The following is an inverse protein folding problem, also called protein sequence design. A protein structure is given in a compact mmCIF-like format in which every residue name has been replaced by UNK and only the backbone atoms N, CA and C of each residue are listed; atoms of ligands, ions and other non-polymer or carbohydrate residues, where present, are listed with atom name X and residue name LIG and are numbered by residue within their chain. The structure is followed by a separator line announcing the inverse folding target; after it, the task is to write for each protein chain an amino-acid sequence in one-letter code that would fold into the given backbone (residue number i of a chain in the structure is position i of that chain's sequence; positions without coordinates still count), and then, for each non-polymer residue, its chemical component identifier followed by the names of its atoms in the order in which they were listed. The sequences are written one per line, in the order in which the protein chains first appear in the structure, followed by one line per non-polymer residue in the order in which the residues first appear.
data_IF_326940671920
#
_entry.id   IF_326940671920
#
_cell.length_a   1.000
_cell.length_b   1.000
_cell.length_c   1.000
_cell.angle_alpha   90.00
_cell.angle_beta   90.00
_cell.angle_gamma   90.00
#
_symmetry.space_group_name_H-M   'P 1'
#
loop_
_entity.id
_entity.type
_entity.pdbx_description
1 polymer ?
#
# COMPACT_ATOMS: atom_id res chain seq x y z
N UNK A 1 12.91 -9.21 23.34
CA UNK A 1 12.32 -7.99 23.11
C UNK A 1 12.93 -7.03 22.40
N UNK A 2 12.48 -6.00 21.42
CA UNK A 2 12.84 -5.37 20.32
C UNK A 2 13.00 -4.29 20.94
N UNK A 3 14.29 -3.60 20.43
CA UNK A 3 15.08 -2.27 20.64
C UNK A 3 16.01 -1.17 19.74
N UNK A 4 15.36 -0.03 19.40
CA UNK A 4 16.13 0.71 19.24
C UNK A 4 17.35 0.91 19.77
N UNK A 5 18.68 1.23 18.71
CA UNK A 5 19.73 0.74 19.47
C UNK A 5 19.80 2.46 20.37
N UNK A 6 20.10 1.96 21.82
CA UNK A 6 20.28 3.52 22.84
C UNK A 6 18.96 3.79 22.95
N UNK A 7 17.99 3.33 22.89
CA UNK A 7 16.47 2.48 23.93
C UNK A 7 16.27 1.41 24.26
N UNK A 8 15.88 1.50 25.60
CA UNK A 8 15.84 -0.04 26.42
C UNK A 8 14.04 -0.09 26.12
N UNK A 9 13.87 -1.30 26.19
CA UNK A 9 12.58 -1.84 25.66
C UNK A 9 11.71 -1.73 26.84
N UNK A 10 12.16 -1.16 27.51
CA UNK A 10 11.17 -0.69 28.98
C UNK A 10 10.39 0.95 28.46
N UNK A 11 11.48 1.36 27.64
CA UNK A 11 10.70 2.85 26.88
C UNK A 11 9.33 2.62 25.92
N UNK A 12 9.63 1.97 25.60
CA UNK A 12 8.74 1.50 24.19
C UNK A 12 7.02 1.28 25.10
N UNK A 13 6.30 2.11 24.16
CA UNK A 13 5.40 2.22 24.43
C UNK A 13 4.18 1.52 23.42
N UNK A 14 4.33 1.08 22.48
CA UNK A 14 3.50 0.41 21.76
C UNK A 14 4.78 -0.26 20.85
N UNK A 15 4.50 -1.50 20.23
CA UNK A 15 4.73 -2.28 19.16
C UNK A 15 3.86 -2.08 17.79
N UNK A 16 3.95 -1.80 16.67
CA UNK A 16 3.15 -2.15 16.15
C UNK A 16 3.36 -2.89 14.17
N UNK A 17 1.98 -3.31 13.74
CA UNK A 17 2.43 -3.38 12.37
C UNK A 17 1.16 -2.99 11.34
N UNK A 18 1.90 -2.05 10.32
CA UNK A 18 1.61 -0.73 9.66
C UNK A 18 1.38 -1.27 8.28
N UNK A 19 0.53 -0.94 7.56
CA UNK A 19 0.51 -0.78 6.12
C UNK A 19 0.40 -2.49 5.53
N UNK A 20 -0.06 -3.21 5.72
CA UNK A 20 0.02 -4.69 5.44
C UNK A 20 -0.39 -4.32 4.01
N UNK A 21 0.64 -5.19 2.88
CA UNK A 21 0.45 -5.24 1.59
C UNK A 21 -0.11 -6.82 1.38
N UNK A 22 -0.06 -6.83 0.22
CA UNK A 22 -0.20 -8.63 -0.20
C UNK A 22 0.64 -8.93 -1.51
N UNK A 23 0.98 -10.30 -1.49
CA UNK A 23 1.93 -10.67 -2.54
C UNK A 23 1.62 -12.27 -2.70
N UNK A 24 1.15 -12.48 -4.15
CA UNK A 24 1.00 -13.55 -4.68
C UNK A 24 2.27 -14.23 -5.03
N UNK A 25 3.29 -15.34 -4.86
CA UNK A 25 4.26 -15.77 -5.29
C UNK A 25 3.87 -16.94 -6.81
N UNK A 26 4.95 -17.19 -7.45
CA UNK A 26 5.14 -17.61 -8.53
C UNK A 26 4.50 -19.50 -8.24
N UNK A 27 4.89 -19.55 -7.39
CA UNK A 27 4.36 -20.79 -6.15
C UNK A 27 3.07 -20.91 -5.96
N UNK A 28 2.37 -19.53 -6.02
CA UNK A 28 0.82 -19.65 -5.80
C UNK A 28 0.83 -19.37 -4.32
N UNK A 29 1.85 -19.39 -3.75
CA UNK A 29 1.75 -18.93 -1.73
C UNK A 29 1.13 -17.31 -1.68
N UNK A 30 0.58 -17.08 -1.19
CA UNK A 30 0.04 -15.94 -0.67
C UNK A 30 0.26 -15.06 0.59
N UNK A 31 1.31 -14.08 0.65
CA UNK A 31 2.27 -13.71 1.35
C UNK A 31 1.73 -12.23 1.88
N UNK A 32 1.49 -12.01 2.78
CA UNK A 32 1.34 -10.71 3.40
C UNK A 32 2.46 -9.65 4.45
N UNK A 33 2.83 -8.65 4.11
CA UNK A 33 3.91 -7.71 4.39
C UNK A 33 3.66 -6.67 4.98
N UNK A 34 4.28 -5.79 5.72
CA UNK A 34 3.87 -5.28 7.15
C UNK A 34 5.01 -4.46 7.82
N UNK A 35 4.92 -3.36 7.60
CA UNK A 35 6.20 -2.16 8.48
C UNK A 35 6.24 -2.79 9.88
N UNK A 36 7.34 -3.10 10.46
CA UNK A 36 7.25 -3.45 12.05
C UNK A 36 7.90 -1.89 13.04
N UNK A 37 6.94 -1.34 13.82
CA UNK A 37 7.65 -0.23 14.07
C UNK A 37 7.31 0.04 15.33
N UNK A 38 8.16 1.01 15.74
CA UNK A 38 7.61 1.18 17.77
C UNK A 38 7.47 2.79 17.74
N UNK A 39 6.55 2.70 18.24
CA UNK A 39 5.85 4.31 19.07
C UNK A 39 6.25 4.10 20.69
N UNK A 40 7.10 5.39 20.80
CA UNK A 40 7.96 5.30 21.94
C UNK A 40 7.24 6.51 23.20
N UNK A 41 6.49 7.33 22.19
CA UNK A 41 5.24 8.01 23.04
C UNK A 41 4.27 9.02 21.83
N UNK A 42 3.24 9.29 22.55
CA UNK A 42 1.79 9.73 21.86
C UNK A 42 2.30 10.28 20.52
N UNK A 43 3.30 10.79 20.15
CA UNK A 43 3.93 11.72 19.43
C UNK A 43 4.58 10.84 18.57
N UNK A 44 5.21 10.00 18.62
CA UNK A 44 6.02 9.21 18.00
C UNK A 44 5.24 8.54 17.15
N UNK A 45 5.74 8.94 15.48
CA UNK A 45 5.35 8.09 14.45
C UNK A 45 5.98 7.04 13.98
N UNK A 46 5.94 6.05 14.44
CA UNK A 46 6.79 4.78 13.42
C UNK A 46 6.95 4.89 12.20
N UNK A 47 5.90 5.38 11.56
CA UNK A 47 6.07 5.46 9.94
C UNK A 47 7.19 6.74 9.26
N UNK A 48 7.72 7.23 10.28
CA UNK A 48 8.78 8.23 10.14
C UNK A 48 10.18 7.91 10.26
N UNK A 49 10.55 6.62 10.00
CA UNK A 49 11.96 6.00 9.79
C UNK A 49 12.47 5.75 11.38
N UNK A 50 11.61 5.31 11.92
CA UNK A 50 11.08 4.63 13.33
C UNK A 50 11.22 3.16 13.09
N UNK A 51 10.47 2.96 11.95
CA UNK A 51 10.27 1.50 12.08
C UNK A 51 11.89 0.67 12.29
N UNK A 52 11.49 -0.97 12.83
CA UNK A 52 12.79 -1.65 12.97
C UNK A 52 12.73 -2.26 11.87
N UNK A 53 12.08 -2.54 10.62
CA UNK A 53 11.75 -3.43 9.44
C UNK A 53 10.86 -3.97 9.27
N UNK A 54 11.30 -4.93 7.89
CA UNK A 54 9.71 -5.05 7.75
C UNK A 54 9.50 -6.62 7.53
N UNK A 55 8.40 -6.99 7.96
CA UNK A 55 7.61 -8.69 8.25
C UNK A 55 6.88 -8.91 7.15
N UNK A 56 7.10 -10.20 7.24
CA UNK A 56 6.22 -10.82 6.08
C UNK A 56 5.91 -12.37 6.84
N UNK A 57 4.94 -12.59 6.57
CA UNK A 57 3.92 -14.15 7.17
C UNK A 57 3.05 -14.58 5.70
N UNK A 58 3.01 -15.95 5.74
CA UNK A 58 2.48 -16.28 4.56
C UNK A 58 0.80 -16.54 5.34
N UNK A 59 -0.40 -16.18 4.56
CA UNK A 59 -1.72 -16.36 4.60
C UNK A 59 -2.16 -17.75 3.96
N UNK A 60 -2.32 -18.83 4.67
CA UNK A 60 -2.60 -20.06 4.39
C UNK A 60 -4.17 -20.52 3.85
N UNK A 61 -4.31 -21.06 2.70
CA UNK A 61 -5.84 -21.44 2.04
C UNK A 61 -6.87 -22.08 3.26
N UNK A 62 -6.83 -21.90 3.96
CA UNK A 62 -7.38 -22.15 4.80
C UNK A 62 -7.73 -20.94 6.08
N UNK A 63 -7.17 -19.65 5.40
CA UNK A 63 -7.11 -18.49 6.48
C UNK A 63 -6.20 -18.29 7.85
N UNK A 64 -5.48 -19.59 7.86
CA UNK A 64 -4.93 -19.33 9.20
C UNK A 64 -3.39 -18.46 8.62
N UNK A 65 -2.77 -17.99 9.40
CA UNK A 65 -1.34 -17.44 9.53
C UNK A 65 0.02 -17.96 9.72
N UNK A 66 0.84 -18.11 8.76
CA UNK A 66 2.01 -19.01 9.19
C UNK A 66 3.06 -17.85 10.02
N UNK A 67 4.14 -18.45 10.92
CA UNK A 67 4.40 -17.46 11.68
C UNK A 67 5.12 -16.37 11.03
N UNK A 68 5.95 -15.61 11.86
CA UNK A 68 6.35 -13.87 11.45
C UNK A 68 7.65 -14.11 11.18
N UNK A 69 8.27 -13.09 9.89
CA UNK A 69 9.65 -13.27 9.75
C UNK A 69 10.28 -11.84 9.31
N UNK A 70 10.87 -11.52 9.60
CA UNK A 70 11.98 -10.31 9.02
C UNK A 70 12.34 -10.70 7.63
N UNK A 71 11.92 -9.83 6.38
CA UNK A 71 12.52 -9.62 5.09
C UNK A 71 13.52 -8.96 5.14
N UNK A 72 13.40 -7.96 5.94
CA UNK A 72 14.28 -6.46 6.03
C UNK A 72 14.39 -5.70 7.16
N UNK A 73 15.64 -5.35 7.60
CA UNK A 73 16.01 -4.73 9.07
C UNK A 73 16.12 -3.15 8.49
N UNK A 74 15.60 -2.21 9.07
CA UNK A 74 16.38 -0.79 8.98
C UNK A 74 17.52 -1.16 9.60
N UNK A 75 18.09 -0.07 9.14
CA UNK A 75 19.68 0.28 10.28
C UNK A 75 19.49 0.25 11.75
N UNK A 76 20.38 -1.00 12.33
CA UNK A 76 21.00 -0.89 13.59
C UNK A 76 20.01 -2.17 14.15
N UNK A 77 19.61 -2.53 13.39
CA UNK A 77 18.18 -4.00 13.70
C UNK A 77 18.91 -5.23 12.58
N UNK A 78 18.39 -6.07 13.61
CA UNK A 78 19.13 -7.21 13.06
C UNK A 78 18.40 -8.63 13.85
N UNK A 79 18.43 -10.13 13.45
CA UNK A 79 18.29 -11.57 14.63
C UNK A 79 18.59 -11.46 15.97
N UNK A 80 19.51 -10.47 16.41
CA UNK A 80 20.32 -10.44 17.46
C UNK A 80 19.25 -9.61 18.65
N UNK A 81 18.71 -8.20 17.74
CA UNK A 81 18.23 -7.81 18.47
C UNK A 81 16.64 -7.19 18.46
N UNK A 82 16.05 -8.49 17.70
CA UNK A 82 14.61 -8.38 17.07
C UNK A 82 13.78 -9.34 17.95
N UNK A 83 12.74 -9.86 18.16
CA UNK A 83 12.06 -10.94 18.52
C UNK A 83 11.68 -11.82 17.30
N UNK A 84 11.73 -11.25 15.77
CA UNK A 84 11.40 -12.54 14.83
C UNK A 84 12.63 -12.71 14.11
N UNK A 85 13.16 -14.22 13.65
CA UNK A 85 13.78 -14.29 12.90
C UNK A 85 13.72 -13.88 11.43
N UNK A 86 15.33 -14.18 10.87
CA UNK A 86 15.17 -13.21 9.46
C UNK A 86 14.58 -15.13 8.51
N UNK A 87 13.81 -14.51 7.53
CA UNK A 87 12.79 -15.25 6.25
C UNK A 87 13.72 -16.90 6.03
N UNK A 88 15.37 -16.14 5.42
CA UNK A 88 16.21 -17.37 5.44
C UNK A 88 16.01 -18.32 6.65
N UNK A 89 15.81 -18.32 7.44
CA UNK A 89 15.62 -19.55 8.49
C UNK A 89 14.39 -20.15 9.06
N UNK A 90 13.02 -20.01 7.79
CA UNK A 90 11.92 -20.92 7.60
C UNK A 90 12.19 -22.21 6.78
N UNK A 91 12.15 -23.10 6.93
CA UNK A 91 12.03 -24.30 6.37
C UNK A 91 10.88 -24.79 5.43
N UNK A 92 10.35 -23.65 5.13
CA UNK A 92 9.72 -23.80 3.77
C UNK A 92 10.35 -23.34 2.98
N UNK A 93 10.99 -23.99 1.58
CA UNK A 93 11.65 -23.28 0.89
C UNK A 93 10.45 -22.81 0.02
N UNK A 94 9.65 -22.87 -0.22
CA UNK A 94 8.74 -21.80 -1.35
C UNK A 94 8.35 -20.73 -0.57
N UNK A 95 8.23 -20.53 0.94
CA UNK A 95 7.83 -19.18 1.21
C UNK A 95 9.08 -18.46 1.26
N UNK A 96 10.52 -19.35 1.68
CA UNK A 96 11.54 -18.49 0.85
C UNK A 96 12.22 -17.99 -0.16
N UNK A 97 11.53 -18.89 -1.06
CA UNK A 97 11.40 -18.00 -2.27
C UNK A 97 10.55 -17.04 -3.03
N UNK A 98 9.66 -17.22 -2.51
CA UNK A 98 8.14 -16.06 -2.38
C UNK A 98 8.78 -14.71 -1.76
N UNK A 99 9.84 -14.71 -0.87
CA UNK A 99 10.64 -13.65 0.51
C UNK A 99 11.60 -13.21 -0.87
N UNK A 100 11.89 -13.84 -1.55
CA UNK A 100 13.28 -13.36 -2.52
C UNK A 100 12.61 -12.66 -3.79
N UNK A 101 11.69 -13.47 -4.35
CA UNK A 101 10.96 -12.32 -5.20
C UNK A 101 10.39 -11.07 -4.63
N UNK A 102 10.31 -11.48 -3.58
CA UNK A 102 9.58 -9.75 -3.12
C UNK A 102 10.72 -8.83 -3.20
N UNK A 103 11.66 -8.86 -2.39
CA UNK A 103 13.43 -8.31 -2.58
C UNK A 103 14.12 -8.37 -4.12
N UNK A 104 13.72 -8.91 -4.74
CA UNK A 104 13.87 -8.73 -6.43
C UNK A 104 13.83 -7.88 -7.25
N UNK A 105 12.21 -7.36 -6.21
CA UNK A 105 11.30 -6.45 -7.48
C UNK A 105 11.45 -5.19 -6.41
N UNK A 106 12.08 -3.90 -6.85
CA UNK A 106 11.92 -2.52 -6.77
C UNK A 106 10.89 -2.29 -6.54
N UNK A 107 9.66 -2.60 -7.43
CA UNK A 107 8.42 -1.81 -6.68
C UNK A 107 7.66 -1.98 -5.63
N UNK A 108 8.16 -3.51 -4.61
CA UNK A 108 7.29 -3.89 -3.77
C UNK A 108 7.89 -3.01 -2.85
N UNK A 109 9.47 -2.95 -2.71
CA UNK A 109 10.11 -2.73 -1.97
C UNK A 109 9.63 -0.92 -1.91
N UNK A 110 9.38 -0.24 -2.93
CA UNK A 110 8.86 1.13 -2.94
C UNK A 110 7.95 1.35 -2.52
N UNK A 111 6.90 0.47 -2.58
CA UNK A 111 5.59 0.86 -1.81
C UNK A 111 5.82 1.22 -0.34
N UNK A 112 6.63 1.10 0.43
CA UNK A 112 6.98 0.84 1.37
C UNK A 112 7.76 1.76 2.23
N UNK A 113 8.29 2.91 1.51
CA UNK A 113 8.99 3.99 1.90
C UNK A 113 8.39 5.09 2.30
N UNK A 114 7.29 5.64 2.62
CA UNK A 114 7.05 6.25 4.04
C UNK A 114 7.42 5.41 5.00
N UNK A 115 7.51 4.23 5.54
CA UNK A 115 7.53 3.46 6.66
C UNK A 115 8.85 2.74 6.85
N UNK A 116 9.97 3.31 5.66
CA UNK A 116 11.45 2.62 5.36
C UNK A 116 12.50 3.83 6.40
N UNK A 117 13.78 3.62 6.49
CA UNK A 117 14.30 3.96 7.00
C UNK A 117 14.94 5.18 5.87
N UNK A 118 14.71 6.32 5.80
CA UNK A 118 14.97 7.36 4.99
C UNK A 118 16.50 7.31 3.97
N UNK A 119 17.30 6.73 4.98
CA UNK A 119 18.55 6.22 4.41
C UNK A 119 18.56 4.89 3.96
N UNK A 120 17.63 4.14 3.52
CA UNK A 120 17.52 3.39 2.89
C UNK A 120 17.72 3.11 1.57
N UNK A 121 19.10 2.45 1.18
CA UNK A 121 19.75 2.30 -0.05
C UNK A 121 18.91 2.01 -1.05
N UNK A 122 17.67 1.31 -0.80
CA UNK A 122 17.22 0.48 -2.00
C UNK A 122 15.94 1.67 -2.59
N UNK A 123 16.00 2.91 -1.51
CA UNK A 123 15.03 3.82 -2.36
C UNK A 123 15.62 4.61 -3.08
N UNK A 124 15.14 4.92 -4.34
CA UNK A 124 15.68 6.01 -5.42
C UNK A 124 15.47 7.52 -4.61
N UNK A 125 14.51 7.18 -4.35
CA UNK A 125 13.22 8.80 -4.40
C UNK A 125 13.36 8.88 -2.89
N UNK A 126 14.17 9.67 -2.30
CA UNK A 126 14.14 9.83 -0.45
C UNK A 126 13.70 11.22 -0.31
N UNK A 127 13.02 12.06 -0.84
CA UNK A 127 12.33 12.76 -0.35
C UNK A 127 11.27 13.51 -0.82
N UNK A 128 9.69 13.76 -0.56
CA UNK A 128 8.51 14.24 -0.78
C UNK A 128 7.64 13.09 -1.37
N UNK A 129 8.22 11.87 -2.32
CA UNK A 129 7.46 10.91 -2.71
C UNK A 129 7.46 9.84 -1.80
N UNK A 130 5.95 10.09 -1.14
CA UNK A 130 4.74 9.33 -0.21
C UNK A 130 3.91 8.42 -0.95
N UNK A 131 3.83 7.07 -0.50
CA UNK A 131 2.43 6.40 -1.52
C UNK A 131 2.90 5.82 -2.22
N UNK A 132 4.16 5.60 -2.81
CA UNK A 132 4.36 5.19 -4.05
C UNK A 132 3.20 4.02 -4.53
N UNK A 133 2.75 3.87 -5.82
CA UNK A 133 1.74 3.04 -6.72
C UNK A 133 2.69 2.92 -8.09
N UNK A 134 2.19 2.34 -8.62
CA UNK A 134 3.16 2.00 -9.99
C UNK A 134 2.32 1.04 -11.09
N UNK A 135 2.51 1.22 -12.09
CA UNK A 135 1.65 0.16 -13.22
C UNK A 135 2.77 0.10 -14.27
N UNK A 136 2.43 -0.98 -15.03
CA UNK A 136 3.02 -0.98 -16.57
C UNK A 136 2.58 -0.74 -18.10
N UNK A 137 3.18 0.65 -18.52
CA UNK A 137 3.00 1.16 -19.91
C UNK A 137 2.71 0.15 -20.95
N UNK A 138 1.65 0.57 -22.11
CA UNK A 138 1.78 -0.70 -22.82
C UNK A 138 3.68 -0.53 -23.76
N UNK A 139 3.86 0.19 -23.36
CA UNK A 139 5.41 0.01 -24.08
C UNK A 139 6.44 -0.85 -23.43
N UNK A 140 6.16 -1.30 -22.07
CA UNK A 140 6.85 -1.56 -21.05
C UNK A 140 7.32 -0.79 -20.06
N UNK A 141 7.76 0.18 -20.24
CA UNK A 141 8.53 1.37 -19.03
C UNK A 141 7.05 1.44 -17.96
N UNK A 142 7.47 1.62 -16.59
CA UNK A 142 6.56 1.85 -15.55
C UNK A 142 6.25 3.24 -14.99
N UNK A 143 5.13 3.71 -14.81
CA UNK A 143 4.52 5.12 -14.51
C UNK A 143 4.57 4.29 -12.92
N UNK A 144 4.94 5.32 -12.29
CA UNK A 144 4.81 5.97 -10.96
C UNK A 144 3.57 6.69 -10.36
N UNK A 145 3.21 6.71 -9.41
CA UNK A 145 1.99 7.75 -8.58
C UNK A 145 2.39 7.69 -7.21
N UNK A 146 2.52 9.01 -6.99
CA UNK A 146 2.73 9.53 -5.44
C UNK A 146 1.79 10.63 -4.90
N UNK A 147 1.40 10.65 -3.72
CA UNK A 147 1.00 11.78 -3.07
C UNK A 147 1.57 13.62 -4.02
N UNK A 148 0.10 14.10 -4.17
CA UNK A 148 0.51 15.63 -4.96
C UNK A 148 0.33 15.22 -6.25
N UNK A 149 -0.38 13.94 -6.92
CA UNK A 149 -0.52 13.72 -8.21
C UNK A 149 1.23 14.02 -8.87
N UNK A 150 1.84 13.45 -7.97
CA UNK A 150 3.15 13.24 -8.41
C UNK A 150 3.88 11.68 -9.72
N UNK A 151 4.22 11.66 -10.81
CA UNK A 151 4.52 10.75 -11.74
C UNK A 151 5.64 10.85 -12.09
N UNK A 152 6.54 9.58 -12.19
CA UNK A 152 7.43 9.47 -13.37
C UNK A 152 7.64 8.12 -13.82
N UNK A 153 9.12 7.79 -14.83
CA UNK A 153 9.19 7.36 -15.84
C UNK A 153 10.01 6.55 -15.24
N UNK A 154 9.72 5.28 -14.96
CA UNK A 154 11.18 4.04 -15.29
C UNK A 154 11.19 3.36 -16.58
N UNK A 155 12.76 3.53 -17.03
CA UNK A 155 12.44 2.19 -18.18
C UNK A 155 13.11 1.17 -17.59
N UNK A 156 14.02 1.20 -16.48
CA UNK A 156 14.72 -0.06 -15.95
C UNK A 156 13.90 -0.67 -15.09
N UNK A 157 12.35 -1.25 -14.71
CA UNK A 157 11.93 -1.69 -13.90
C UNK A 157 11.54 -1.42 -12.86
N UNK A 158 12.21 -0.12 -12.46
CA UNK A 158 11.86 0.56 -11.27
C UNK A 158 12.91 1.62 -10.65
N UNK A 159 14.27 0.74 -10.61
CA UNK A 159 15.03 1.18 -10.38
C UNK A 159 16.05 2.24 -10.31
N UNK A 160 15.50 3.18 -11.47
CA UNK A 160 15.97 4.72 -11.43
C UNK A 160 14.80 5.48 -12.18
N UNK A 161 14.45 6.58 -11.77
CA UNK A 161 13.44 7.21 -12.55
C UNK A 161 13.53 8.63 -13.08
N UNK A 162 12.73 8.94 -13.74
CA UNK A 162 13.20 10.42 -14.54
C UNK A 162 13.23 11.40 -13.93
N UNK A 163 13.75 12.39 -14.39
CA UNK A 163 14.00 13.72 -13.56
C UNK A 163 14.11 14.86 -14.14
N UNK A 164 13.09 15.99 -13.71
CA UNK A 164 12.38 16.03 -12.63
C UNK A 164 10.75 15.65 -12.58
N UNK A 165 10.40 14.86 -11.50
CA UNK A 165 9.12 14.21 -11.16
C UNK A 165 8.41 15.61 -11.38
N UNK A 166 7.27 15.49 -11.77
CA UNK A 166 6.11 16.06 -12.63
C UNK A 166 4.57 15.50 -11.70
N UNK A 167 3.88 16.87 -12.09
CA UNK A 167 2.48 16.26 -11.86
C UNK A 167 1.75 15.49 -13.03
N UNK A 168 0.96 14.86 -12.79
CA UNK A 168 0.48 13.74 -13.65
C UNK A 168 -0.38 14.49 -14.10
N UNK A 169 -0.77 14.44 -15.47
CA UNK A 169 -1.79 15.34 -16.21
C UNK A 169 -3.64 14.96 -16.00
N UNK A 170 -4.08 15.55 -15.91
CA UNK A 170 -6.02 15.26 -15.69
C UNK A 170 -6.17 15.43 -14.45
N UNK A 171 -5.49 15.20 -12.86
CA UNK A 171 -6.39 15.10 -12.11
C UNK A 171 -5.54 15.58 -11.08
N UNK A 172 -6.05 16.45 -10.00
CA UNK A 172 -5.74 16.85 -8.71
C UNK A 172 -5.64 16.41 -7.31
N UNK A 173 -4.85 15.96 -6.92
CA UNK A 173 -4.27 15.47 -5.58
C UNK A 173 -3.46 16.34 -4.47
N UNK A 174 -3.91 16.26 -3.47
CA UNK A 174 -3.15 16.96 -2.40
C UNK A 174 -2.01 16.03 -1.48
N UNK A 175 -2.58 15.41 -0.29
CA UNK A 175 -1.64 14.33 0.61
C UNK A 175 -2.02 13.12 0.57
N UNK A 176 -2.97 12.93 0.14
CA UNK A 176 -3.90 11.80 -0.40
C UNK A 176 -3.31 10.79 -0.81
N UNK A 177 -3.43 9.43 -0.27
CA UNK A 177 -3.15 8.30 -1.11
C UNK A 177 -3.53 7.85 -2.74
N UNK A 178 -3.09 7.83 -3.80
CA UNK A 178 -3.15 7.51 -5.03
C UNK A 178 -3.34 5.47 -5.46
N UNK A 179 -4.24 5.18 -5.64
CA UNK A 179 -4.03 3.70 -6.59
C UNK A 179 -4.17 4.06 -8.11
N UNK A 180 -3.12 3.66 -8.97
CA UNK A 180 -3.33 3.22 -10.14
C UNK A 180 -2.97 1.68 -10.21
N UNK A 181 -3.88 1.04 -11.51
CA UNK A 181 -3.16 0.01 -12.44
C UNK A 181 -4.11 0.02 -13.73
N UNK A 182 -3.05 -0.84 -14.54
CA UNK A 182 -4.12 -1.27 -15.71
C UNK A 182 -4.99 -2.37 -15.37
N UNK A 183 -6.20 -2.13 -15.86
CA UNK A 183 -7.90 -2.67 -16.21
C UNK A 183 -7.65 -3.89 -17.00
N UNK A 184 -8.84 -4.77 -17.31
CA UNK A 184 -8.93 -6.14 -17.88
C UNK A 184 -9.15 -5.63 -19.45
N UNK A 185 -9.66 -4.50 -19.53
CA UNK A 185 -9.53 -4.37 -21.07
C UNK A 185 -8.40 -3.12 -21.39
N UNK A 186 -7.57 -3.32 -20.96
CA UNK A 186 -5.81 -2.44 -21.17
C UNK A 186 -6.18 -1.13 -21.47
N UNK A 187 -7.54 -0.64 -20.46
CA UNK A 187 -7.63 0.63 -19.99
C UNK A 187 -6.43 1.13 -18.69
N UNK A 188 -6.41 2.50 -17.81
CA UNK A 188 -5.58 2.29 -16.69
C UNK A 188 -6.56 3.44 -15.84
N UNK A 189 -7.08 3.27 -14.38
CA UNK A 189 -7.39 3.45 -13.20
C UNK A 189 -6.70 3.88 -12.54
N UNK A 190 -7.16 5.06 -11.91
CA UNK A 190 -6.53 5.98 -10.80
C UNK A 190 -8.06 6.22 -10.17
N UNK A 191 -7.72 5.35 -8.67
CA UNK A 191 -8.45 5.52 -7.33
C UNK A 191 -7.96 6.62 -6.18
N UNK A 192 -8.34 7.81 -5.92
CA UNK A 192 -8.26 8.28 -5.38
C UNK A 192 -8.63 9.93 -4.12
N UNK A 193 -8.37 11.15 -3.75
CA UNK A 193 -9.02 11.80 -3.25
C UNK A 193 -9.18 13.42 -4.35
N UNK A 194 -9.78 13.43 -5.03
CA UNK A 194 -9.90 15.16 -5.86
C UNK A 194 -9.63 16.26 -4.70
N UNK A 195 -9.43 16.24 -3.64
CA UNK A 195 -9.77 17.31 -2.73
C UNK A 195 -8.31 17.35 -1.83
N UNK A 196 -8.15 18.69 -1.13
CA UNK A 196 -7.23 18.30 0.03
C UNK A 196 -8.05 18.09 1.08
N UNK A 197 -9.31 17.52 1.68
CA UNK A 197 -9.88 16.86 2.87
C UNK A 197 -10.19 15.42 2.75
N UNK A 198 -9.21 14.86 1.48
CA UNK A 198 -9.84 12.93 1.68
C UNK A 198 -11.27 13.14 1.39
N UNK A 199 -11.98 13.86 0.27
CA UNK A 199 -13.00 13.59 0.11
C UNK A 199 -13.77 14.22 -1.32
N UNK A 200 -14.23 13.51 -1.91
CA UNK A 200 -14.59 12.29 -2.12
C UNK A 200 -13.32 11.23 -2.53
N UNK A 201 -14.08 9.42 -2.74
CA UNK A 201 -13.20 8.86 -3.38
C UNK A 201 -14.15 8.91 -4.69
N UNK A 202 -12.82 8.76 -5.29
CA UNK A 202 -13.20 9.69 -7.20
C UNK A 202 -12.04 8.20 -7.99
N UNK A 203 -12.46 8.35 -9.50
CA UNK A 203 -12.22 7.57 -10.23
C UNK A 203 -11.73 8.23 -11.45
N UNK A 204 -10.57 8.40 -12.35
CA UNK A 204 -10.08 8.72 -13.16
C UNK A 204 -9.45 7.71 -14.11
N UNK A 205 -9.26 7.86 -15.58
CA UNK A 205 -9.58 6.55 -16.29
C UNK A 205 -8.60 7.70 -17.52
N UNK A 206 -7.89 6.98 -18.00
CA UNK A 206 -6.61 7.32 -18.71
C UNK A 206 -6.34 6.15 -20.33
N UNK A 207 -6.34 6.66 -21.40
CA UNK A 207 -5.93 5.72 -22.47
C UNK A 207 -4.32 4.83 -22.46
N UNK A 208 -3.90 5.95 -21.65
CA UNK A 208 -2.14 5.71 -21.95
C UNK A 208 -1.31 5.51 -20.74
N UNK A 209 -2.28 5.69 -19.54
CA UNK A 209 -1.89 5.68 -18.56
C UNK A 209 -0.72 6.70 -18.13
N UNK A 210 -1.05 7.94 -18.79
CA UNK A 210 0.33 9.28 -18.64
C UNK A 210 -0.89 10.47 -18.33
N UNK A 211 -2.11 10.65 -19.09
CA UNK A 211 -2.69 11.46 -19.37
C UNK A 211 -4.75 11.01 -18.67
N UNK A 212 -5.08 11.41 -17.80
CA UNK A 212 -6.74 11.10 -17.09
C UNK A 212 -7.49 12.13 -17.60
N UNK A 213 -8.48 11.57 -18.19
CA UNK A 213 -9.80 12.38 -19.02
C UNK A 213 -10.93 12.72 -18.67
N UNK A 214 -10.91 11.53 -16.91
CA UNK A 214 -12.23 12.06 -16.35
C UNK A 214 -12.11 11.74 -15.28
N UNK A 215 -13.20 12.11 -14.54
CA UNK A 215 -13.35 12.03 -12.74
C UNK A 215 -14.99 11.60 -12.58
N UNK A 216 -15.10 10.37 -11.75
CA UNK A 216 -16.08 10.03 -11.65
C UNK A 216 -16.21 9.38 -9.96
N UNK A 217 -17.21 9.64 -9.79
CA UNK A 217 -17.77 9.32 -8.29
C UNK A 217 -17.50 7.56 -7.93
N UNK A 218 -16.91 7.17 -6.94
CA UNK A 218 -16.68 5.94 -6.34
C UNK A 218 -17.47 5.92 -5.25
N UNK A 219 -16.95 6.57 -4.24
CA UNK A 219 -17.57 6.53 -2.84
C UNK A 219 -17.88 8.19 -2.43
N UNK A 220 -18.75 8.80 -1.81
CA UNK A 220 -19.03 10.00 -1.56
C UNK A 220 -19.97 10.28 -0.13
N UNK A 221 -20.67 9.13 0.54
CA UNK A 221 -21.32 9.21 1.85
C UNK A 221 -19.85 9.31 2.28
N UNK A 222 -20.40 10.26 3.67
CA UNK A 222 -20.19 10.27 4.91
C UNK A 222 -20.50 10.37 6.43
N UNK A 223 -19.94 8.83 6.85
CA UNK A 223 -20.56 8.24 8.53
C UNK A 223 -20.07 9.53 9.30
N UNK A 224 -20.89 9.07 10.30
CA UNK A 224 -20.45 9.86 11.27
C UNK A 224 -19.17 9.13 12.21
N UNK A 225 -18.25 9.84 12.34
CA UNK A 225 -17.25 9.46 13.38
C UNK A 225 -17.35 8.97 14.35
N UNK A 226 -17.12 7.72 15.00
CA UNK A 226 -17.41 7.32 16.09
C UNK A 226 -16.44 7.95 17.32
N UNK A 227 -15.22 7.74 17.05
CA UNK A 227 -14.07 7.39 17.14
C UNK A 227 -13.25 8.90 17.38
N UNK A 228 -13.07 9.37 18.09
CA UNK A 228 -11.84 10.54 18.41
C UNK A 228 -9.87 9.62 18.17
N UNK A 229 -9.01 10.98 18.30
CA UNK A 229 -7.67 10.31 17.85
C UNK A 229 -6.82 11.11 17.15
N UNK A 230 -5.85 10.92 17.06
CA UNK A 230 -4.52 11.57 16.09
C UNK A 230 -4.59 11.52 15.05
N UNK A 231 -4.53 12.76 14.37
CA UNK A 231 -4.29 12.38 12.76
C UNK A 231 -6.03 11.50 11.86
N UNK A 232 -7.04 11.62 12.70
CA UNK A 232 -8.26 11.70 12.22
C UNK A 232 -8.86 12.54 11.27
N UNK A 233 -9.29 12.14 9.91
CA UNK A 233 -9.97 12.52 9.15
C UNK A 233 -11.30 12.06 8.88
N UNK A 234 -12.17 12.77 8.14
CA UNK A 234 -13.77 12.03 7.34
C UNK A 234 -13.43 11.96 6.12
N UNK A 235 -14.11 10.86 5.63
CA UNK A 235 -14.10 10.20 4.49
C UNK A 235 -13.50 9.00 4.03
N UNK A 236 -13.49 8.77 2.50
CA UNK A 236 -13.06 7.33 1.98
C UNK A 236 -11.57 7.69 1.73
N UNK A 237 -10.44 6.95 1.93
CA UNK A 237 -9.52 7.30 1.95
C UNK A 237 -8.57 6.05 1.91
N UNK A 238 -7.08 6.10 1.77
CA UNK A 238 -6.25 5.10 1.82
C UNK A 238 -6.70 4.55 0.75
N UNK A 239 -7.33 4.45 -0.55
CA UNK A 239 -8.00 3.31 -1.34
C UNK A 239 -6.69 2.28 -1.59
N UNK A 240 -6.99 1.21 -2.18
CA UNK A 240 -5.59 0.07 -2.40
C UNK A 240 -6.60 -0.78 -3.12
N UNK A 241 -5.95 -1.30 -4.53
CA UNK A 241 -6.71 -1.95 -5.52
C UNK A 241 -5.51 -3.43 -5.49
N UNK A 242 -5.71 -4.48 -6.75
CA UNK A 242 -4.78 -5.54 -6.28
C UNK A 242 -3.99 -5.07 -7.48
N UNK A 243 -2.41 -4.99 -6.80
CA UNK A 243 -1.52 -4.59 -7.83
C UNK A 243 -1.54 -5.30 -8.97
N UNK A 244 -0.94 -4.74 -10.15
CA UNK A 244 -0.84 -5.41 -11.84
C UNK A 244 0.17 -6.38 -11.13
N UNK A 245 0.33 -8.19 -12.18
CA UNK A 245 1.13 -8.83 -12.00
C UNK A 245 0.96 -9.92 -10.72
N UNK A 246 0.09 -9.15 -9.91
CA UNK A 246 -0.21 -10.23 -8.71
C UNK A 246 -1.77 -10.29 -8.62
N UNK A 247 -2.16 -11.16 -9.89
CA UNK A 247 -3.67 -11.15 -9.78
C UNK A 247 -4.69 -10.29 -10.23
N UNK A 248 -5.68 -10.61 -11.44
CA UNK A 248 -6.61 -10.14 -12.14
C UNK A 248 -8.00 -10.83 -11.24
N UNK A 249 -8.55 -10.37 -10.56
CA UNK A 249 -9.95 -11.22 -10.11
C UNK A 249 -10.43 -11.71 -11.52
N UNK A 250 -10.94 -12.62 -11.15
CA UNK A 250 -11.48 -13.79 -12.29
C UNK A 250 -12.72 -12.89 -12.91
N UNK A 251 -13.75 -11.74 -12.26
CA UNK A 251 -14.70 -11.44 -13.02
C UNK A 251 -14.26 -10.07 -14.18
N UNK A 252 -12.51 -9.63 -13.86
CA UNK A 252 -11.88 -8.81 -14.42
C UNK A 252 -12.17 -7.70 -13.64
N UNK A 253 -13.22 -6.81 -12.87
CA UNK A 253 -13.32 -5.68 -12.76
C UNK A 253 -12.38 -5.51 -11.91
N UNK A 254 -12.39 -3.75 -11.73
CA UNK A 254 -11.66 -3.23 -10.42
C UNK A 254 -12.22 -3.36 -8.87
N UNK A 255 -10.99 -4.57 -8.15
CA UNK A 255 -11.46 -4.29 -6.87
C UNK A 255 -11.19 -3.01 -6.04
N UNK A 256 -11.47 -2.17 -5.55
CA UNK A 256 -10.41 -1.23 -4.35
C UNK A 256 -11.07 -1.55 -2.98
N UNK A 257 -9.98 -1.63 -2.35
CA UNK A 257 -10.50 -1.47 -0.75
C UNK A 257 -9.94 -0.16 -0.29
N UNK A 258 -10.76 0.64 0.84
CA UNK A 258 -10.67 1.79 1.58
C UNK A 258 -11.22 1.99 2.59
N UNK A 259 -10.55 3.18 3.63
CA UNK A 259 -11.32 2.91 4.96
C UNK A 259 -12.27 4.10 5.10
N UNK A 260 -12.93 4.61 5.61
CA UNK A 260 -13.85 5.56 6.03
C UNK A 260 -13.69 5.88 7.42
N UNK A 261 -13.23 7.51 7.41
CA UNK A 261 -13.12 7.92 8.82
C UNK A 261 -11.76 7.39 9.48
N UNK A 262 -11.31 6.40 8.87
CA UNK A 262 -10.26 5.75 9.58
C UNK A 262 -10.99 4.68 10.50
N UNK A 263 -11.78 3.87 10.72
CA UNK A 263 -12.72 3.12 11.67
C UNK A 263 -13.22 2.00 10.75
N UNK A 264 -13.67 2.11 9.53
CA UNK A 264 -14.78 1.18 8.94
C UNK A 264 -13.31 0.73 7.59
N UNK A 265 -13.27 -0.26 6.92
CA UNK A 265 -12.78 -0.67 5.96
C UNK A 265 -13.89 -1.33 5.13
N UNK A 266 -14.13 -0.71 3.81
CA UNK A 266 -14.89 -0.95 2.68
C UNK A 266 -14.22 -1.34 1.38
N UNK A 267 -15.18 -1.47 0.29
CA UNK A 267 -15.01 -2.55 -0.70
C UNK A 267 -15.82 -1.82 -1.89
N UNK A 268 -15.31 -1.74 -2.57
CA UNK A 268 -16.07 -0.97 -3.96
C UNK A 268 -15.45 -2.13 -5.29
N UNK A 269 -16.51 -2.37 -5.73
CA UNK A 269 -16.21 -3.39 -6.61
C UNK A 269 -16.71 -2.61 -8.08
N UNK A 270 -16.24 -2.38 -9.19
CA UNK A 270 -16.13 -1.08 -10.42
C UNK A 270 -16.07 -2.04 -11.42
N UNK A 271 -17.14 -2.48 -12.16
CA UNK A 271 -17.36 -3.26 -13.20
C UNK A 271 -16.22 -2.52 -14.95
N UNK A 272 -15.63 -3.18 -14.97
CA UNK A 272 -14.69 -3.01 -16.26
C UNK A 272 -15.23 -3.77 -17.66
N UNK A 273 -15.45 -2.94 -18.76
CA UNK A 273 -15.33 -1.47 -18.68
C UNK A 273 -15.87 -0.29 -17.60
N UNK A 274 -14.86 0.65 -17.51
CA UNK A 274 -15.91 1.59 -16.29
C UNK A 274 -16.58 2.49 -17.50
N UNK A 275 -18.22 1.96 -17.19
CA UNK A 275 -19.12 2.96 -17.59
C UNK A 275 -19.33 4.45 -16.88
N UNK A 276 -19.21 5.51 -17.56
CA UNK A 276 -19.14 7.32 -17.31
C UNK A 276 -20.07 7.71 -17.26
N UNK A 277 -21.67 6.67 -16.80
CA UNK A 277 -22.73 7.15 -16.48
C UNK A 277 -23.17 7.76 -15.71
N UNK A 278 -23.76 8.43 -15.11
CA UNK A 278 -24.61 9.04 -13.63
C UNK A 278 -25.40 8.40 -13.18
N UNK A 279 -25.80 7.37 -13.51
CA UNK A 279 -26.75 6.16 -13.67
C UNK A 279 -26.64 4.80 -13.02
N UNK A 280 -25.35 4.45 -13.23
CA UNK A 280 -24.88 3.05 -12.90
C UNK A 280 -24.94 3.08 -11.07
N UNK A 281 -25.47 2.65 -10.23
CA UNK A 281 -25.36 2.11 -9.08
C UNK A 281 -24.00 1.65 -8.40
N UNK A 282 -23.19 2.27 -8.01
CA UNK A 282 -21.83 1.46 -7.48
C UNK A 282 -22.68 0.57 -6.40
N UNK A 283 -22.56 -0.64 -6.19
CA UNK A 283 -22.66 -1.62 -5.06
C UNK A 283 -21.83 -1.62 -4.41
N UNK A 284 -21.91 -0.91 -2.80
CA UNK A 284 -20.78 -0.53 -1.72
C UNK A 284 -21.34 -2.64 -0.60
N UNK A 285 -19.85 -3.14 -0.56
CA UNK A 285 -20.02 -4.30 0.48
C UNK A 285 -19.34 -3.41 1.22
N UNK A 286 -20.04 -3.36 2.49
CA UNK A 286 -20.00 -3.18 3.91
C UNK A 286 -19.16 -3.93 4.95
N UNK A 287 -18.07 -4.96 5.02
CA UNK A 287 -17.47 -5.05 5.53
C UNK A 287 -17.07 -5.01 6.84
N UNK A 288 -17.88 -5.54 7.95
CA UNK A 288 -17.78 -5.22 9.70
C UNK A 288 -16.67 -6.12 9.55
N UNK A 289 -15.66 -5.85 10.03
CA UNK A 289 -14.17 -6.66 10.80
C UNK A 289 -15.15 -7.07 12.42
N UNK A 290 -15.61 -8.26 11.93
CA UNK A 290 -15.84 -8.73 13.52
C UNK A 290 -14.45 -8.69 14.02
N UNK A 291 -14.53 -8.05 15.60
CA UNK A 291 -13.68 -8.16 16.72
C UNK A 291 -14.11 -9.45 17.40
N UNK A 292 -13.21 -10.56 17.01
CA UNK A 292 -12.97 -11.61 17.53
C UNK A 292 -11.79 -11.23 18.94
N UNK A 293 -12.86 -11.01 20.04
CA UNK A 293 -12.27 -10.57 21.25
C UNK A 293 -11.75 -12.39 21.87
N UNK A 294 -10.58 -12.09 21.85
CA UNK A 294 -9.64 -13.40 22.29
C UNK A 294 -9.85 -12.64 24.32
N UNK A 295 -10.60 -13.72 24.33
CA UNK A 295 -10.37 -13.66 26.10
C UNK A 295 -9.00 -14.25 26.78
#
# INVERSE_FOLDING_TARGET
KESRPGVQAKDLIAIMHQRVGFYVSKSGKLITMGNYGVALDKKDDPNDGNGIGRVVREIKKDGSFGPIYFIYYNHGFNEKNTDYPYFKKSKDREFVKACQEILDNPQYMMQWVEEADREDPIIPLKKGYKAFNCYTLPDGRIASLWKHALTSISEDGGYTWEQPVLRAKGFVNSNAKIWGQRLSDGTYATVYNPSEFRWPLAISLSKDGLEYTTLNLVHGEITPMRYGGNYKSYGPQYPRGIQEGNGIPADGDLWVSYSVNKEDMWISRIPVPVELNASAPVSYTHLRAHETSAH
#
